data_IF_217909217344
#
_entry.id   IF_217909217344
#
_cell.length_a   1.000
_cell.length_b   1.000
_cell.length_c   1.000
_cell.angle_alpha   90.00
_cell.angle_beta   90.00
_cell.angle_gamma   90.00
#
_symmetry.space_group_name_H-M   'P 1'
#
loop_
_entity.id
_entity.type
_entity.pdbx_description
1 polymer ?
#
# COMPACT_ATOMS: atom_id res chain seq x y z
N UNK A 1 9.74 18.06 12.83
CA UNK A 1 9.36 17.12 12.87
C UNK A 1 8.46 17.13 11.12
N UNK A 2 8.91 16.75 11.07
CA UNK A 2 8.68 16.54 9.00
C UNK A 2 7.27 15.09 9.18
N UNK A 3 6.27 15.38 9.26
CA UNK A 3 5.03 14.84 9.15
C UNK A 3 6.00 13.50 8.19
N UNK A 4 5.63 12.15 8.62
CA UNK A 4 6.37 11.12 8.28
C UNK A 4 5.19 10.82 6.88
N UNK A 5 5.20 11.12 5.77
CA UNK A 5 4.91 11.69 4.50
C UNK A 5 3.86 9.54 4.20
N UNK A 6 2.83 9.18 5.09
CA UNK A 6 1.94 8.13 4.96
C UNK A 6 1.69 8.30 3.79
N UNK A 7 2.39 7.76 2.39
CA UNK A 7 1.79 7.54 1.32
C UNK A 7 0.49 6.71 1.11
N UNK A 8 -0.81 6.89 1.43
CA UNK A 8 -1.80 6.64 1.08
C UNK A 8 -2.20 5.99 -0.14
N UNK A 9 -2.29 4.91 -0.58
CA UNK A 9 -2.95 4.48 -2.33
C UNK A 9 -3.88 3.45 -2.25
N UNK A 10 -4.32 3.05 -2.81
CA UNK A 10 -5.51 2.30 -3.01
C UNK A 10 -4.83 1.40 -3.70
N UNK A 11 -5.00 -0.38 -3.84
CA UNK A 11 -4.65 -1.56 -4.32
C UNK A 11 -3.91 -1.32 -5.96
N UNK A 12 -3.96 0.16 -6.63
CA UNK A 12 -4.03 -0.10 -7.97
C UNK A 12 -1.98 0.42 -8.09
N UNK A 13 -1.72 -0.63 -9.05
CA UNK A 13 0.03 -1.04 -8.79
C UNK A 13 0.56 0.32 -9.19
N UNK A 14 -0.42 1.01 -10.71
CA UNK A 14 0.58 2.75 -11.26
C UNK A 14 0.13 3.52 -9.60
N UNK A 15 -0.59 3.87 -8.96
CA UNK A 15 -0.25 4.50 -7.95
C UNK A 15 0.57 3.90 -6.67
N UNK A 16 0.72 2.80 -6.71
CA UNK A 16 1.65 2.20 -5.73
C UNK A 16 3.09 2.99 -6.06
N UNK A 17 3.18 2.34 -7.39
CA UNK A 17 4.74 2.76 -8.02
C UNK A 17 5.20 4.17 -8.27
N UNK A 18 4.13 5.13 -8.26
CA UNK A 18 3.85 6.35 -8.07
C UNK A 18 4.83 7.11 -6.95
N UNK A 19 4.37 6.32 -6.05
CA UNK A 19 4.59 6.20 -4.72
C UNK A 19 6.31 6.30 -4.14
N UNK A 20 6.16 4.74 -4.47
CA UNK A 20 7.12 4.06 -4.33
C UNK A 20 8.93 5.02 -4.76
N UNK A 21 8.58 5.35 -5.99
CA UNK A 21 9.17 6.60 -6.10
C UNK A 21 9.98 7.58 -5.10
N UNK A 22 8.91 8.01 -4.30
CA UNK A 22 9.28 8.83 -3.04
C UNK A 22 10.01 8.42 -1.70
N UNK A 23 10.40 6.84 -1.63
CA UNK A 23 10.74 6.05 -1.05
C UNK A 23 9.93 6.66 0.21
N UNK A 24 8.52 5.97 0.70
CA UNK A 24 7.94 6.43 1.95
C UNK A 24 8.37 5.11 3.46
N UNK A 25 9.00 5.77 4.17
CA UNK A 25 8.88 5.02 5.50
C UNK A 25 7.56 4.35 5.94
N UNK A 26 6.42 4.59 5.31
CA UNK A 26 5.20 4.44 6.17
C UNK A 26 4.20 4.36 4.57
N UNK A 27 3.99 3.04 4.75
CA UNK A 27 2.76 2.80 3.48
C UNK A 27 1.67 2.37 3.84
N UNK A 28 0.19 3.07 3.44
CA UNK A 28 -1.20 2.79 3.60
C UNK A 28 -1.66 2.32 2.86
N UNK A 29 -2.31 0.89 2.70
CA UNK A 29 -3.33 0.58 1.72
C UNK A 29 -4.49 1.17 2.09
N UNK A 30 -5.26 1.50 1.62
CA UNK A 30 -6.63 2.19 1.40
C UNK A 30 -7.71 0.58 0.49
N UNK A 31 -8.01 -0.31 1.80
CA UNK A 31 -8.93 -0.63 1.00
C UNK A 31 -10.28 -1.16 1.22
N UNK A 32 -11.09 -1.45 0.42
CA UNK A 32 -12.61 -1.07 0.27
C UNK A 32 -13.20 -2.94 0.62
N UNK A 33 -14.28 -2.53 0.82
CA UNK A 33 -14.99 -3.88 0.50
C UNK A 33 -14.85 -5.40 -0.91
N UNK A 34 -14.49 -4.38 -1.93
CA UNK A 34 -14.08 -5.09 -2.98
C UNK A 34 -12.84 -5.90 -2.62
N UNK A 35 -11.98 -5.41 -1.66
CA UNK A 35 -10.29 -5.62 -2.05
C UNK A 35 -10.27 -6.95 -0.56
N UNK A 36 -11.64 -6.87 0.21
CA UNK A 36 -11.46 -8.32 1.16
C UNK A 36 -12.02 -9.42 0.59
N UNK A 37 -12.84 -8.98 -0.72
CA UNK A 37 -12.61 -10.65 -1.14
C UNK A 37 -12.14 -11.49 -1.57
N UNK A 38 -11.95 -12.88 -1.70
CA UNK A 38 -11.14 -13.63 -2.03
C UNK A 38 -10.33 -13.33 -2.99
N UNK A 39 -10.85 -13.01 -4.24
CA UNK A 39 -9.90 -12.24 -4.99
C UNK A 39 -9.31 -11.05 -4.54
N UNK A 40 -9.39 -10.39 -4.10
CA UNK A 40 -9.51 -8.86 -3.92
C UNK A 40 -8.48 -9.09 -2.87
N UNK A 41 -8.31 -10.04 -1.81
CA UNK A 41 -7.02 -10.33 -0.54
C UNK A 41 -5.77 -10.70 -1.40
N UNK A 42 -6.54 -11.77 -3.08
CA UNK A 42 -4.99 -12.36 -3.58
C UNK A 42 -4.11 -11.20 -3.92
N UNK A 43 -5.08 -9.77 -4.59
CA UNK A 43 -4.29 -8.74 -5.08
C UNK A 43 -3.69 -8.23 -4.09
N UNK A 44 -4.23 -7.54 -2.98
CA UNK A 44 -3.70 -7.01 -2.01
C UNK A 44 -2.38 -7.77 -1.32
N UNK A 45 -2.32 -9.14 -1.10
CA UNK A 45 -1.42 -9.97 -1.11
C UNK A 45 -0.35 -9.51 -2.07
N UNK A 46 -0.38 -9.52 -3.20
CA UNK A 46 0.54 -9.19 -4.18
C UNK A 46 0.99 -7.82 -4.03
N UNK A 47 0.55 -7.02 -3.94
CA UNK A 47 0.68 -5.70 -3.83
C UNK A 47 1.42 -5.28 -2.37
N UNK A 48 1.12 -5.88 -1.20
CA UNK A 48 2.19 -5.91 -0.16
C UNK A 48 3.64 -6.53 -0.41
N UNK A 49 3.32 -7.65 -0.42
CA UNK A 49 4.78 -8.00 -1.54
C UNK A 49 5.14 -7.12 -2.28
N UNK A 50 5.04 -6.61 -3.06
CA UNK A 50 5.58 -5.62 -4.39
C UNK A 50 6.09 -4.07 -3.28
N UNK A 51 5.23 -3.61 -2.60
CA UNK A 51 5.78 -2.72 -1.33
C UNK A 51 6.87 -3.19 -0.45
N UNK A 52 6.97 -4.47 0.06
CA UNK A 52 7.83 -5.10 0.67
C UNK A 52 9.13 -5.29 -0.10
N UNK A 53 9.92 -5.40 -1.22
CA UNK A 53 10.10 -5.47 -2.50
C UNK A 53 11.04 -4.04 -2.59
N UNK A 54 10.42 -3.00 -2.71
CA UNK A 54 10.32 -1.73 -2.76
C UNK A 54 11.62 -1.12 -1.41
N UNK A 55 11.41 -2.08 -0.37
CA UNK A 55 12.03 -1.68 0.78
C UNK A 55 11.52 -0.92 1.97
N UNK A 56 10.03 -0.47 1.91
CA UNK A 56 8.85 -0.22 3.08
C UNK A 56 9.06 -1.06 4.03
N UNK A 57 9.50 -0.69 5.01
CA UNK A 57 9.31 -1.63 6.77
C UNK A 57 8.12 -1.01 7.25
N UNK A 58 7.30 -0.22 7.27
CA UNK A 58 6.09 -0.03 7.81
C UNK A 58 5.05 0.02 6.82
N UNK A 59 3.96 -1.04 6.99
CA UNK A 59 2.54 -0.85 6.37
C UNK A 59 1.61 -0.68 6.94
N UNK A 60 0.39 0.05 6.86
CA UNK A 60 -0.72 0.06 7.97
C UNK A 60 -1.91 -0.31 6.80
N UNK A 61 -3.01 -1.01 6.97
CA UNK A 61 -4.56 -1.38 5.70
C UNK A 61 -5.33 -0.85 6.69
N UNK A 62 -5.66 0.56 5.78
CA UNK A 62 -7.18 1.14 6.54
C UNK A 62 -8.24 0.44 5.76
N UNK A 63 -9.04 -0.12 6.53
CA UNK A 63 -10.59 -0.25 5.57
C UNK A 63 -11.42 0.93 6.00
N UNK A 64 -12.68 1.01 5.39
CA UNK A 64 -13.45 2.27 5.70
C UNK A 64 -14.65 1.26 5.98
#
# INVERSE_FOLDING_TARGET
MFPYLGLKASTNQAQIDERLKYHPEVFEFFTTDQDVTPSGLNHLKAMIEHVKAAGVDRMSCTTR
#
